data_IF_260563917463
#
_entry.id   IF_260563917463
#
_cell.length_a   1.000
_cell.length_b   1.000
_cell.length_c   1.000
_cell.angle_alpha   90.00
_cell.angle_beta   90.00
_cell.angle_gamma   90.00
#
_symmetry.space_group_name_H-M   'P 1'
#
loop_
_entity.id
_entity.type
_entity.pdbx_description
1 polymer ?
#
# COMPACT_ATOMS: atom_id res chain seq x y z
N UNK A 1 2.64 -11.91 -19.10
CA UNK A 1 2.65 -13.35 -17.92
C UNK A 1 1.32 -13.34 -17.44
N UNK A 2 0.09 -14.08 -16.93
CA UNK A 2 -0.43 -13.62 -15.74
C UNK A 2 -0.26 -14.90 -14.80
N UNK A 3 -0.27 -13.74 -13.70
CA UNK A 3 0.15 -14.14 -12.99
C UNK A 3 -1.18 -14.81 -11.90
N UNK A 4 -1.70 -15.79 -11.05
CA UNK A 4 -2.48 -16.12 -10.39
C UNK A 4 -2.37 -16.57 -9.00
N UNK A 5 -3.14 -15.93 -8.16
CA UNK A 5 -2.99 -15.92 -6.52
C UNK A 5 -4.05 -17.19 -6.25
N UNK A 6 -3.58 -17.84 -4.99
CA UNK A 6 -4.47 -19.00 -4.83
C UNK A 6 -4.55 -19.15 -2.90
N UNK A 7 -5.56 -19.26 -2.22
CA UNK A 7 -4.98 -19.06 -0.43
C UNK A 7 -4.59 -20.85 -0.23
N UNK A 8 -3.63 -20.41 0.84
CA UNK A 8 -3.38 -21.93 1.34
C UNK A 8 -4.41 -21.86 2.98
N UNK A 9 -5.11 -22.75 2.65
CA UNK A 9 -6.03 -23.08 3.90
C UNK A 9 -5.78 -24.16 5.59
N UNK A 10 -5.20 -23.06 6.48
CA UNK A 10 -4.64 -24.14 7.21
C UNK A 10 -5.46 -24.75 8.31
N UNK A 11 -5.20 -26.07 8.66
CA UNK A 11 -5.82 -26.78 9.64
C UNK A 11 -5.00 -27.26 10.79
N UNK A 12 -5.50 -26.85 12.14
CA UNK A 12 -4.32 -27.19 13.01
C UNK A 12 -5.65 -28.05 13.64
N UNK A 13 -4.73 -29.12 13.88
CA UNK A 13 -5.23 -30.17 14.79
C UNK A 13 -4.31 -30.17 16.05
N UNK A 14 -5.05 -31.12 16.71
CA UNK A 14 -4.38 -30.98 18.31
C UNK A 14 -2.53 -31.24 17.96
N UNK A 15 -1.91 -32.04 17.83
CA UNK A 15 -0.42 -32.03 17.66
C UNK A 15 0.14 -31.91 16.05
N UNK A 16 -0.45 -31.38 14.93
CA UNK A 16 -0.22 -31.04 13.98
C UNK A 16 -0.62 -30.05 12.86
N UNK A 17 -0.12 -28.79 12.42
CA UNK A 17 -0.76 -28.20 11.45
C UNK A 17 -0.69 -28.22 9.96
N UNK A 18 -1.83 -28.80 9.34
CA UNK A 18 -1.82 -29.25 8.29
C UNK A 18 -1.86 -28.13 7.34
N UNK A 19 -1.49 -27.65 5.73
CA UNK A 19 -1.16 -26.45 4.90
C UNK A 19 -1.76 -27.41 3.24
N UNK A 20 -2.88 -26.78 3.42
CA UNK A 20 -3.62 -27.29 2.13
C UNK A 20 -3.42 -26.21 0.84
N UNK A 21 -3.02 -26.34 -0.04
CA UNK A 21 -2.55 -25.43 -1.08
C UNK A 21 -3.72 -25.84 -2.15
N UNK A 22 -4.87 -24.68 -2.45
CA UNK A 22 -5.35 -24.63 -4.05
C UNK A 22 -4.41 -24.26 -5.02
N UNK A 23 -4.95 -25.38 -6.19
CA UNK A 23 -3.93 -25.31 -7.72
C UNK A 23 -5.26 -24.74 -8.24
N UNK A 24 -4.85 -23.38 -8.68
CA UNK A 24 -6.46 -23.11 -9.48
C UNK A 24 -6.40 -23.64 -11.32
N UNK A 25 -7.39 -23.75 -11.27
CA UNK A 25 -7.90 -24.71 -12.63
C UNK A 25 -6.88 -24.20 -13.97
N UNK A 26 -6.85 -22.84 -14.08
CA UNK A 26 -5.98 -23.02 -15.14
C UNK A 26 -4.57 -23.80 -15.52
N UNK A 27 -3.60 -23.32 -13.66
CA UNK A 27 -2.63 -23.66 -13.64
C UNK A 27 -2.80 -25.50 -13.90
N UNK A 28 -3.45 -26.70 -13.51
CA UNK A 28 -4.20 -27.36 -13.57
C UNK A 28 -4.29 -27.97 -15.17
N UNK A 29 -5.12 -27.22 -15.56
CA UNK A 29 -5.13 -27.91 -17.26
C UNK A 29 -3.71 -27.33 -17.67
N UNK A 30 -2.76 -26.48 -17.64
CA UNK A 30 -1.40 -26.09 -17.94
C UNK A 30 -0.55 -27.38 -17.79
N UNK A 31 -0.98 -27.96 -16.66
CA UNK A 31 0.16 -28.81 -16.21
C UNK A 31 -0.10 -30.03 -17.09
N UNK A 32 -1.57 -30.27 -16.95
CA UNK A 32 -2.12 -31.65 -18.03
C UNK A 32 -1.70 -31.72 -19.21
N UNK A 33 -1.20 -30.88 -19.80
CA UNK A 33 -0.52 -30.61 -21.65
C UNK A 33 0.49 -31.41 -21.29
N UNK A 34 1.25 -32.21 -20.51
CA UNK A 34 1.98 -33.07 -20.30
C UNK A 34 1.43 -34.42 -20.75
N UNK A 35 2.35 -35.19 -21.55
CA UNK A 35 1.68 -36.61 -21.55
C UNK A 35 1.71 -37.76 -20.31
N UNK A 36 1.47 -38.43 -20.09
CA UNK A 36 1.60 -39.47 -19.25
C UNK A 36 1.08 -39.08 -17.83
N UNK A 37 0.19 -38.29 -17.28
CA UNK A 37 -0.19 -38.30 -16.30
C UNK A 37 -1.07 -39.15 -15.89
N UNK A 38 -0.73 -39.28 -14.69
CA UNK A 38 -1.78 -40.69 -14.01
C UNK A 38 -2.76 -40.16 -13.42
N UNK A 39 -4.13 -40.86 -13.21
CA UNK A 39 -5.34 -40.78 -12.74
C UNK A 39 -5.59 -41.62 -11.52
N UNK A 40 -5.73 -41.13 -9.95
CA UNK A 40 -5.10 -39.45 -9.67
C UNK A 40 -3.82 -39.02 -10.08
N UNK A 41 -3.55 -38.02 -10.11
CA UNK A 41 -2.25 -37.12 -10.39
C UNK A 41 -1.50 -36.79 -8.88
N UNK A 42 -0.30 -37.11 -9.00
CA UNK A 42 -0.10 -36.13 -7.78
C UNK A 42 1.12 -35.21 -7.52
N UNK A 43 1.25 -34.01 -7.03
CA UNK A 43 1.70 -32.60 -7.48
C UNK A 43 3.40 -33.09 -6.80
N UNK A 44 4.31 -32.87 -7.61
CA UNK A 44 5.51 -32.49 -7.40
C UNK A 44 5.90 -31.13 -6.91
N UNK A 45 6.80 -31.26 -5.74
CA UNK A 45 7.25 -29.76 -5.44
C UNK A 45 9.03 -29.81 -5.73
N UNK A 46 9.54 -29.10 -6.55
CA UNK A 46 11.07 -28.99 -6.26
C UNK A 46 11.13 -27.54 -6.39
N UNK A 47 12.31 -27.11 -5.78
CA UNK A 47 12.96 -25.99 -5.04
C UNK A 47 13.72 -25.59 -5.89
N UNK A 48 13.58 -24.31 -6.14
CA UNK A 48 14.16 -23.08 -7.69
C UNK A 48 15.02 -22.13 -7.92
N UNK A 49 14.50 -21.38 -6.25
CA UNK A 49 15.42 -20.20 -6.64
C UNK A 49 16.41 -20.37 -5.36
N UNK A 50 16.93 -18.65 -5.14
CA UNK A 50 17.63 -18.51 -3.93
C UNK A 50 16.46 -18.63 -2.91
N UNK A 51 15.63 -17.91 -3.08
CA UNK A 51 13.82 -17.38 -2.42
C UNK A 51 13.59 -18.75 -1.85
N UNK A 52 13.74 -18.95 -0.30
CA UNK A 52 13.26 -20.26 0.15
C UNK A 52 11.62 -20.68 0.15
N UNK A 53 11.09 -19.84 -0.59
CA UNK A 53 9.62 -20.44 -0.67
C UNK A 53 9.03 -20.36 -1.93
N UNK A 54 9.97 -20.00 -2.72
CA UNK A 54 9.74 -20.66 -4.32
C UNK A 54 10.03 -21.94 -5.01
N UNK A 55 8.90 -22.58 -5.59
CA UNK A 55 9.32 -23.86 -5.77
C UNK A 55 8.57 -23.85 -7.92
N UNK A 56 9.01 -24.84 -8.41
CA UNK A 56 8.89 -25.78 -9.59
C UNK A 56 7.64 -26.54 -9.22
N UNK A 57 6.45 -26.56 -9.98
CA UNK A 57 5.78 -27.88 -9.44
C UNK A 57 4.80 -28.04 -10.48
N UNK A 58 4.96 -29.55 -10.96
CA UNK A 58 4.46 -30.40 -12.01
C UNK A 58 3.31 -31.91 -11.10
N UNK A 59 3.02 -32.42 -12.05
CA UNK A 59 1.59 -33.42 -12.32
C UNK A 59 2.81 -34.45 -12.65
N UNK A 60 2.43 -35.57 -11.99
CA UNK A 60 3.04 -36.96 -12.05
C UNK A 60 3.23 -38.32 -11.24
N UNK A 61 3.68 -39.15 -11.36
CA UNK A 61 3.32 -40.46 -10.74
C UNK A 61 3.54 -39.92 -8.99
N UNK A 62 3.49 -41.15 -8.07
CA UNK A 62 3.52 -40.99 -6.76
C UNK A 62 5.02 -41.76 -6.76
N UNK A 63 6.35 -41.25 -7.49
CA UNK A 63 7.85 -41.85 -6.87
C UNK A 63 8.10 -40.21 -6.39
N UNK A 64 9.50 -40.84 -5.87
CA UNK A 64 9.90 -39.45 -5.85
C UNK A 64 9.50 -38.38 -3.58
N UNK A 65 10.44 -37.92 -3.30
CA UNK A 65 10.31 -36.58 -2.62
C UNK A 65 9.29 -35.45 -3.26
N UNK A 66 8.73 -34.66 -1.89
CA UNK A 66 8.21 -33.35 -2.35
C UNK A 66 7.11 -33.69 -3.07
N UNK A 67 6.39 -34.89 -2.78
CA UNK A 67 4.95 -35.48 -3.40
C UNK A 67 3.83 -35.38 -2.85
N UNK A 68 2.47 -34.88 -3.20
CA UNK A 68 1.27 -35.04 -2.63
C UNK A 68 0.29 -35.57 -3.43
N UNK A 69 -0.88 -36.49 -3.04
CA UNK A 69 -1.88 -36.34 -4.04
C UNK A 69 -2.68 -35.20 -4.26
N UNK A 70 -3.14 -35.11 -6.00
CA UNK A 70 -4.06 -34.21 -5.95
C UNK A 70 -5.40 -34.78 -5.54
N UNK A 71 -5.98 -33.74 -5.03
CA UNK A 71 -7.76 -34.17 -4.55
C UNK A 71 -8.68 -33.59 -5.67
N UNK A 72 -9.83 -34.35 -5.48
CA UNK A 72 -10.83 -33.55 -6.75
C UNK A 72 -11.27 -32.42 -6.67
N UNK A 73 -10.85 -31.41 -5.83
CA UNK A 73 -11.31 -30.07 -5.55
C UNK A 73 -10.25 -29.37 -6.04
N UNK A 74 -8.98 -29.89 -6.78
CA UNK A 74 -7.99 -29.37 -7.06
C UNK A 74 -7.11 -28.64 -5.55
N UNK A 75 -7.23 -29.58 -4.34
CA UNK A 75 -6.35 -28.99 -3.34
C UNK A 75 -4.99 -30.25 -2.99
N UNK A 76 -3.88 -29.76 -2.43
CA UNK A 76 -3.09 -30.83 -2.11
C UNK A 76 -2.22 -30.25 -0.75
N UNK A 77 -2.07 -31.40 -0.19
CA UNK A 77 -1.25 -30.91 1.24
C UNK A 77 0.60 -30.39 0.91
N UNK A 78 0.87 -29.47 1.30
CA UNK A 78 2.14 -28.64 1.00
C UNK A 78 3.32 -30.71 1.69
N UNK A 79 4.41 -30.59 1.02
CA UNK A 79 4.91 -31.09 1.58
C UNK A 79 5.87 -31.03 3.08
N UNK A 80 5.89 -31.70 3.92
CA UNK A 80 6.93 -32.14 5.31
C UNK A 80 7.80 -30.69 5.13
N UNK A 81 8.92 -30.94 4.03
CA UNK A 81 10.01 -29.48 4.43
C UNK A 81 9.75 -28.83 3.51
N UNK A 82 8.34 -28.46 3.07
CA UNK A 82 7.51 -26.98 2.86
C UNK A 82 7.40 -26.34 4.02
N UNK A 83 6.58 -27.44 4.88
CA UNK A 83 5.87 -27.09 6.08
C UNK A 83 6.67 -26.67 7.33
N UNK A 84 7.49 -27.35 7.17
CA UNK A 84 9.28 -26.97 8.30
C UNK A 84 10.08 -25.84 7.82
N UNK A 85 10.01 -25.49 6.25
CA UNK A 85 10.76 -24.76 5.97
C UNK A 85 9.55 -23.03 6.30
N UNK A 86 8.16 -23.22 6.69
CA UNK A 86 7.41 -22.14 6.65
C UNK A 86 7.39 -21.89 8.65
N UNK A 87 7.37 -23.31 9.22
CA UNK A 87 7.79 -22.92 10.39
C UNK A 87 8.69 -22.55 11.48
N UNK A 88 10.03 -22.34 10.22
CA UNK A 88 11.50 -22.31 10.49
C UNK A 88 11.31 -20.52 10.26
N UNK A 89 10.05 -20.15 9.95
CA UNK A 89 10.14 -18.13 9.15
C UNK A 89 9.78 -17.84 10.49
N UNK A 90 10.96 -16.56 11.06
CA UNK A 90 11.01 -15.81 12.27
C UNK A 90 10.18 -14.67 12.44
N UNK A 91 9.61 -14.04 11.24
CA UNK A 91 9.19 -12.78 11.13
C UNK A 91 7.32 -13.74 11.95
N UNK A 92 6.62 -12.43 12.22
CA UNK A 92 5.18 -13.24 12.67
C UNK A 92 4.30 -13.15 11.70
N UNK A 93 4.74 -13.32 9.83
CA UNK A 93 3.78 -12.84 9.38
C UNK A 93 3.46 -14.61 9.06
N UNK A 94 2.33 -14.68 8.59
CA UNK A 94 1.71 -16.45 8.12
C UNK A 94 1.86 -16.84 6.89
N UNK A 95 2.16 -18.02 6.34
CA UNK A 95 2.00 -18.20 4.89
C UNK A 95 0.47 -18.50 4.95
N UNK A 96 -0.25 -18.12 3.62
CA UNK A 96 -1.68 -17.83 3.56
C UNK A 96 -2.33 -17.71 2.02
N UNK A 97 -0.78 -17.42 1.18
CA UNK A 97 -1.12 -17.80 -0.69
C UNK A 97 -0.25 -18.31 -1.00
N UNK A 98 -0.53 -18.49 -2.32
CA UNK A 98 0.38 -19.12 -3.11
C UNK A 98 0.66 -18.15 -4.74
N UNK A 99 1.28 -17.41 -5.14
CA UNK A 99 1.54 -16.52 -6.14
C UNK A 99 1.74 -17.68 -7.28
N UNK A 100 1.10 -17.82 -8.42
CA UNK A 100 1.50 -19.00 -9.39
C UNK A 100 1.58 -18.46 -10.40
N UNK A 101 2.74 -18.73 -11.27
CA UNK A 101 2.72 -18.51 -13.14
C UNK A 101 3.24 -19.46 -13.86
N UNK A 102 2.56 -20.12 -15.04
CA UNK A 102 3.13 -21.06 -16.07
C UNK A 102 4.42 -20.38 -17.03
N UNK A 103 5.34 -21.43 -16.84
CA UNK A 103 6.51 -20.95 -17.54
C UNK A 103 6.60 -22.17 -18.67
N UNK A 104 7.19 -22.49 -19.52
CA UNK A 104 7.86 -23.27 -20.49
C UNK A 104 9.37 -23.61 -20.25
N UNK A 105 9.33 -24.71 -19.93
CA UNK A 105 10.88 -25.38 -19.23
C UNK A 105 11.17 -26.78 -20.19
N UNK A 106 12.13 -26.59 -21.28
CA UNK A 106 12.49 -27.94 -21.86
C UNK A 106 11.15 -28.31 -22.91
N UNK A 107 10.60 -27.48 -23.84
CA UNK A 107 9.48 -27.46 -24.14
C UNK A 107 8.16 -28.03 -23.51
N UNK A 108 8.14 -28.03 -22.49
CA UNK A 108 7.15 -28.62 -21.43
C UNK A 108 6.40 -27.21 -20.38
N UNK A 109 5.31 -27.48 -20.30
CA UNK A 109 4.75 -26.39 -19.08
C UNK A 109 4.86 -27.01 -17.94
N UNK A 110 5.31 -26.25 -17.50
CA UNK A 110 5.74 -26.26 -15.69
C UNK A 110 5.53 -25.08 -14.95
N UNK A 111 4.73 -25.02 -13.88
CA UNK A 111 4.42 -23.94 -12.57
C UNK A 111 4.85 -23.43 -11.76
N UNK A 112 5.21 -21.80 -11.82
CA UNK A 112 6.34 -21.43 -10.41
C UNK A 112 4.94 -21.08 -9.87
N UNK A 113 5.81 -21.44 -8.44
CA UNK A 113 4.70 -21.39 -6.82
C UNK A 113 5.72 -20.55 -6.11
N UNK A 114 5.64 -19.45 -5.88
CA UNK A 114 5.67 -18.72 -4.92
C UNK A 114 4.41 -18.59 -3.48
N UNK A 115 4.99 -19.03 -2.26
CA UNK A 115 4.60 -18.99 -1.01
C UNK A 115 4.61 -17.35 -0.53
N UNK A 116 3.20 -16.85 -0.47
CA UNK A 116 3.46 -15.61 0.08
C UNK A 116 2.77 -15.51 1.58
N UNK A 117 3.39 -14.30 2.53
CA UNK A 117 3.27 -14.90 3.60
C UNK A 117 2.03 -13.35 3.77
N UNK A 118 1.07 -13.42 4.89
CA UNK A 118 0.29 -12.31 5.20
C UNK A 118 -0.48 -11.77 4.17
N UNK A 119 -0.76 -12.06 2.83
CA UNK A 119 -0.88 -11.54 1.75
C UNK A 119 -2.47 -11.31 1.64
N UNK A 120 -2.72 -10.02 1.62
CA UNK A 120 -4.39 -9.71 1.58
C UNK A 120 -4.86 -9.25 3.06
N UNK A 121 -3.28 -9.29 3.67
CA UNK A 121 -3.72 -9.07 5.34
C UNK A 121 -3.84 -7.60 5.48
N UNK A 122 -5.01 -6.92 6.14
CA UNK A 122 -5.32 -5.46 6.33
C UNK A 122 -5.12 -4.92 7.75
N UNK A 123 -4.04 -3.86 7.74
CA UNK A 123 -3.72 -3.04 8.95
C UNK A 123 -4.56 -1.71 8.75
N UNK A 124 -4.84 -1.01 10.04
CA UNK A 124 -5.88 -0.17 9.86
C UNK A 124 -5.13 0.79 11.05
N UNK A 125 -5.69 2.66 10.80
CA UNK A 125 -5.47 3.19 11.90
C UNK A 125 -3.99 3.51 12.44
N UNK A 126 -3.23 3.35 11.04
CA UNK A 126 -1.36 3.76 10.84
C UNK A 126 -1.58 4.68 10.21
N UNK A 127 -2.19 5.83 9.50
CA UNK A 127 -2.38 6.84 9.19
C UNK A 127 -1.85 8.05 10.59
N UNK A 128 -1.27 8.73 10.12
CA UNK A 128 -1.02 9.93 11.57
C UNK A 128 -0.80 11.41 10.93
N UNK A 129 -1.93 11.92 10.85
CA UNK A 129 -1.48 13.29 9.96
C UNK A 129 -1.09 12.98 8.59
N UNK A 130 0.45 13.77 8.92
CA UNK A 130 1.02 13.31 7.47
C UNK A 130 2.26 12.76 7.60
N UNK A 131 2.21 11.44 8.78
CA UNK A 131 2.83 9.93 8.44
C UNK A 131 1.76 9.58 8.67
N UNK A 132 2.51 7.63 7.89
CA UNK A 132 2.02 6.66 8.08
C UNK A 132 2.81 5.91 8.85
N UNK A 133 2.66 4.88 10.00
CA UNK A 133 3.01 4.54 10.69
C UNK A 133 3.34 3.22 10.38
N UNK A 134 4.71 2.62 10.35
CA UNK A 134 5.27 1.17 10.20
C UNK A 134 5.29 0.45 11.00
N UNK A 135 4.93 -0.82 11.09
CA UNK A 135 4.59 -1.40 12.42
C UNK A 135 5.43 -2.75 11.83
N UNK A 136 6.34 -3.82 12.57
CA UNK A 136 6.91 -4.46 12.49
C UNK A 136 6.23 -6.01 11.30
N UNK A 137 5.14 -6.25 11.01
CA UNK A 137 4.42 -7.00 9.69
C UNK A 137 4.78 -5.94 8.54
N UNK A 138 4.56 -4.56 8.03
CA UNK A 138 4.90 -4.15 7.36
C UNK A 138 6.43 -4.14 6.67
N UNK A 139 7.62 -3.92 7.88
CA UNK A 139 9.00 -3.65 7.75
C UNK A 139 9.03 -5.62 7.33
N UNK A 140 8.80 -6.88 7.71
CA UNK A 140 8.83 -7.73 7.29
C UNK A 140 8.48 -8.03 6.09
N UNK A 141 7.41 -7.89 5.78
CA UNK A 141 6.77 -8.04 4.79
C UNK A 141 7.15 -7.54 3.15
N UNK A 142 7.38 -6.30 3.58
CA UNK A 142 8.25 -5.37 2.50
C UNK A 142 9.91 -5.25 2.66
N UNK A 143 10.49 -6.07 4.06
CA UNK A 143 11.62 -6.11 3.56
C UNK A 143 12.39 -4.73 3.90
N UNK A 144 12.18 -3.71 4.82
CA UNK A 144 12.21 -2.52 4.98
C UNK A 144 13.37 -2.42 5.73
N UNK A 145 14.56 -1.50 5.38
CA UNK A 145 15.79 -1.00 6.21
C UNK A 145 15.07 0.81 6.18
N UNK A 146 16.10 1.02 7.18
CA UNK A 146 16.68 2.57 7.02
C UNK A 146 16.95 3.09 6.51
N UNK A 147 15.99 4.41 5.84
CA UNK A 147 16.52 4.89 4.22
C UNK A 147 16.02 3.94 3.27
N UNK A 148 15.32 3.33 3.42
CA UNK A 148 14.62 2.74 2.38
C UNK A 148 13.50 3.46 1.17
N UNK A 149 13.98 3.38 0.19
CA UNK A 149 13.09 4.29 -0.83
C UNK A 149 11.75 3.60 -1.11
N UNK A 150 10.73 4.91 -1.06
CA UNK A 150 9.17 4.13 -1.68
C UNK A 150 8.56 5.68 -2.23
N UNK A 151 8.33 4.21 -3.61
CA UNK A 151 7.36 5.18 -4.43
C UNK A 151 6.03 4.46 -4.22
N UNK A 152 5.31 5.85 -4.74
CA UNK A 152 3.68 6.11 -4.86
C UNK A 152 3.41 5.81 -6.05
N UNK A 153 2.12 4.81 -6.32
CA UNK A 153 1.39 5.11 -7.73
C UNK A 153 -0.13 5.04 -7.07
N UNK A 154 -0.85 6.80 -7.74
CA UNK A 154 -1.96 6.12 -7.52
C UNK A 154 -3.64 5.44 -8.47
N UNK A 155 -3.85 4.88 -8.28
CA UNK A 155 -4.67 3.42 -8.25
C UNK A 155 -5.93 4.21 -8.70
N UNK A 156 -6.37 5.44 -7.61
CA UNK A 156 -8.00 5.75 -7.45
C UNK A 156 -7.69 7.00 -6.67
N UNK A 157 -8.81 8.40 -6.78
CA UNK A 157 -8.58 8.79 -5.34
C UNK A 157 -7.71 8.91 -4.21
N UNK A 158 -8.61 7.83 -3.34
CA UNK A 158 -8.57 7.71 -2.00
C UNK A 158 -7.46 5.88 -2.41
N UNK A 159 -6.61 5.75 -2.99
CA UNK A 159 -6.30 4.52 -3.26
C UNK A 159 -4.56 4.60 -3.88
N UNK A 160 -3.56 4.47 -3.11
CA UNK A 160 -2.47 4.10 -3.02
C UNK A 160 -1.50 2.71 -2.80
N UNK A 161 -0.99 2.92 -4.46
CA UNK A 161 -0.09 1.47 -4.37
C UNK A 161 1.60 2.33 -4.09
N UNK A 162 1.86 1.48 -2.54
CA UNK A 162 3.53 1.43 -1.99
C UNK A 162 4.45 0.55 -2.53
N UNK A 163 5.68 0.66 -3.08
CA UNK A 163 6.18 -0.45 -3.34
C UNK A 163 7.92 0.30 -3.30
N UNK A 164 8.97 -0.74 -3.47
CA UNK A 164 10.05 -0.22 -3.62
C UNK A 164 10.70 0.15 -5.51
N UNK A 165 9.44 -0.66 -5.80
CA UNK A 165 9.89 -0.25 -7.21
C UNK A 165 9.54 1.08 -7.84
N UNK A 166 11.10 1.44 -8.59
CA UNK A 166 10.61 2.69 -9.51
C UNK A 166 10.51 2.83 -10.49
N UNK A 167 9.56 1.68 -11.23
CA UNK A 167 8.79 1.57 -12.48
C UNK A 167 7.40 2.38 -12.16
N UNK A 168 6.78 2.90 -12.89
CA UNK A 168 5.70 3.78 -12.69
C UNK A 168 4.96 3.95 -11.51
N UNK A 169 5.48 5.52 -11.08
CA UNK A 169 4.84 6.31 -9.79
C UNK A 169 4.76 7.82 -9.71
N UNK A 170 4.36 8.07 -9.07
CA UNK A 170 3.67 9.37 -9.45
C UNK A 170 4.29 10.60 -8.09
N UNK A 171 4.53 9.89 -6.90
CA UNK A 171 5.38 10.63 -5.54
C UNK A 171 6.85 9.50 -4.88
N UNK A 172 7.36 10.04 -4.36
CA UNK A 172 8.21 9.18 -3.97
C UNK A 172 8.47 9.50 -2.07
N UNK A 173 8.47 8.60 -1.59
CA UNK A 173 9.01 9.16 0.10
C UNK A 173 10.34 7.92 0.39
N UNK A 174 10.73 8.28 2.06
CA UNK A 174 11.92 7.58 2.37
C UNK A 174 11.59 6.97 3.45
N UNK A 175 11.68 5.63 3.44
CA UNK A 175 11.09 5.02 5.41
C UNK A 175 12.61 5.14 6.17
N UNK A 176 12.36 6.08 7.42
CA UNK A 176 13.05 6.09 8.26
C UNK A 176 11.63 5.56 9.09
N UNK A 177 12.87 4.66 9.84
CA UNK A 177 12.75 3.88 11.30
C UNK A 177 11.19 2.81 11.21
N UNK A 178 10.15 3.78 11.86
CA UNK A 178 9.14 3.96 12.31
C UNK A 178 7.70 4.35 11.82
N UNK A 179 8.13 5.62 10.73
CA UNK A 179 7.39 6.26 10.24
C UNK A 179 7.91 6.77 8.77
N UNK A 180 6.84 6.76 7.59
CA UNK A 180 6.92 7.08 6.50
C UNK A 180 6.49 8.67 6.23
N UNK A 181 7.23 9.75 6.22
CA UNK A 181 6.73 11.19 5.77
C UNK A 181 5.68 11.30 4.19
N UNK A 182 4.46 11.51 4.54
CA UNK A 182 3.53 11.09 3.23
C UNK A 182 4.07 12.20 2.25
N UNK A 183 4.16 11.87 0.71
CA UNK A 183 4.73 12.65 -0.39
C UNK A 183 3.39 14.02 -0.20
N UNK A 184 4.17 15.35 -0.75
CA UNK A 184 3.28 16.24 -0.41
C UNK A 184 2.41 16.05 -1.45
N UNK A 185 2.20 15.83 -2.93
CA UNK A 185 0.99 15.46 -3.80
C UNK A 185 0.63 14.42 -3.34
N UNK A 186 0.83 13.21 -2.56
CA UNK A 186 -0.19 12.18 -1.64
C UNK A 186 -1.19 12.98 -1.16
N UNK A 187 -0.52 13.89 0.30
CA UNK A 187 -1.30 14.51 0.83
C UNK A 187 -2.65 15.24 0.31
N UNK A 188 -1.95 16.14 -0.50
CA UNK A 188 -3.41 16.90 -1.35
C UNK A 188 -4.34 16.41 -1.78
N UNK A 189 -3.82 15.01 -2.83
CA UNK A 189 -4.86 14.07 -3.27
C UNK A 189 -5.79 13.61 -2.37
N UNK A 190 -5.05 13.23 -1.36
CA UNK A 190 -6.02 12.29 -0.01
C UNK A 190 -7.01 13.16 0.73
N UNK A 191 -6.50 14.59 0.62
CA UNK A 191 -7.28 15.94 1.55
C UNK A 191 -7.09 16.08 2.32
N UNK A 192 -7.20 17.10 3.33
CA UNK A 192 -6.82 17.29 5.10
C UNK A 192 -8.08 16.91 5.85
N UNK A 193 -7.60 16.19 6.99
CA UNK A 193 -8.59 15.37 7.61
C UNK A 193 -8.91 15.74 9.17
N UNK A 194 -10.20 15.81 9.93
CA UNK A 194 -10.16 15.60 10.56
C UNK A 194 -9.93 14.45 11.66
N UNK A 195 -11.20 13.79 10.69
CA UNK A 195 -11.30 12.58 11.18
C UNK A 195 -10.96 11.06 9.47
N UNK A 196 -10.64 10.49 10.25
CA UNK A 196 -9.94 9.28 8.49
C UNK A 196 -9.58 7.41 9.50
N UNK A 197 -10.37 7.01 8.22
CA UNK A 197 -10.35 5.80 8.57
C UNK A 197 -9.45 5.38 7.26
N UNK A 198 -7.93 4.64 7.66
CA UNK A 198 -6.64 4.19 6.87
C UNK A 198 -7.23 2.52 6.76
N UNK A 199 -6.89 2.30 5.80
CA UNK A 199 -6.58 0.76 5.73
C UNK A 199 -4.87 0.38 5.13
N UNK A 200 -4.63 -0.37 4.99
CA UNK A 200 -3.15 -0.99 4.80
C UNK A 200 -3.54 -2.51 4.26
N UNK A 201 -3.60 -2.32 2.74
CA UNK A 201 -3.48 -4.28 2.44
C UNK A 201 -2.61 -4.71 2.14
N UNK A 202 -1.38 -5.43 2.75
CA UNK A 202 -0.20 -6.21 2.01
C UNK A 202 -0.64 -7.26 0.65
N UNK A 203 -0.45 -6.14 -0.11
CA UNK A 203 -0.19 -7.01 -1.64
C UNK A 203 1.08 -7.05 -2.41
N UNK A 204 1.15 -7.16 -4.09
CA UNK A 204 2.06 -7.18 -4.76
C UNK A 204 2.07 -6.44 -5.50
N UNK A 205 3.22 -5.66 -6.40
CA UNK A 205 3.00 -4.81 -7.29
C UNK A 205 4.27 -5.74 -8.31
N UNK A 206 4.23 -6.15 -9.58
CA UNK A 206 4.83 -7.15 -10.58
C UNK A 206 5.40 -8.34 -9.98
N UNK A 207 4.49 -8.78 -8.83
CA UNK A 207 5.10 -10.17 -8.37
C UNK A 207 5.82 -9.86 -6.53
N UNK A 208 6.68 -8.73 -7.03
CA UNK A 208 6.75 -8.26 -5.15
C UNK A 208 6.27 -7.51 -4.16
N UNK A 209 6.42 -7.59 -3.22
CA UNK A 209 5.89 -7.03 -2.14
C UNK A 209 5.27 -5.88 -1.80
N UNK A 210 4.40 -5.18 -1.56
CA UNK A 210 3.68 -3.74 -1.93
C UNK A 210 2.99 -3.51 -0.88
N UNK A 211 2.55 -2.40 -0.88
CA UNK A 211 1.09 -1.76 0.47
C UNK A 211 0.50 -1.09 -0.62
N UNK A 212 -0.65 -1.82 -0.36
CA UNK A 212 -2.09 -0.97 -0.81
C UNK A 212 -2.92 -0.06 0.30
N UNK A 213 -2.30 1.39 0.17
CA UNK A 213 -2.93 2.20 1.94
C UNK A 213 -4.33 2.59 0.81
N UNK A 214 -5.76 2.46 1.53
CA UNK A 214 -6.63 3.02 0.93
C UNK A 214 -7.06 4.08 2.41
N UNK A 215 -7.23 5.36 2.04
CA UNK A 215 -8.29 6.44 3.18
C UNK A 215 -9.22 7.10 2.63
N UNK A 216 -10.42 6.71 3.48
CA UNK A 216 -11.56 7.06 4.03
C UNK A 216 -11.67 8.38 4.59
N UNK A 217 -11.66 9.61 4.14
CA UNK A 217 -11.98 11.09 5.02
C UNK A 217 -13.50 10.82 4.91
N UNK A 218 -14.02 10.88 6.37
CA UNK A 218 -15.05 10.78 7.49
C UNK A 218 -15.61 12.15 7.97
N UNK A 219 -14.23 13.25 8.10
CA UNK A 219 -14.68 14.44 8.12
C UNK A 219 -13.45 15.48 7.83
N UNK A 220 -13.65 16.13 6.96
CA UNK A 220 -12.73 17.41 6.40
C UNK A 220 -12.11 17.89 7.60
N UNK A 221 -10.77 18.59 7.64
CA UNK A 221 -9.90 19.38 8.95
C UNK A 221 -10.72 20.61 8.46
N UNK A 222 -11.09 21.96 9.39
CA UNK A 222 -10.97 23.26 9.49
C UNK A 222 -9.90 23.75 8.26
N UNK A 223 -10.48 24.73 7.28
CA UNK A 223 -9.52 25.64 6.41
C UNK A 223 -8.18 25.61 7.13
N UNK A 224 -8.03 26.42 7.93
CA UNK A 224 -6.77 26.52 8.70
C UNK A 224 -5.51 25.30 8.28
N UNK A 225 -6.23 24.26 8.57
CA UNK A 225 -5.71 23.17 8.42
C UNK A 225 -4.94 22.56 6.97
N UNK A 226 -6.12 22.79 6.28
CA UNK A 226 -5.51 23.10 4.51
C UNK A 226 -4.62 23.84 4.35
N UNK A 227 -5.05 25.34 4.75
CA UNK A 227 -4.11 26.20 4.48
C UNK A 227 -2.68 25.92 4.58
N UNK A 228 -1.86 25.47 6.40
CA UNK A 228 -1.28 24.82 6.73
C UNK A 228 -0.02 23.97 5.49
N UNK A 229 -0.82 22.76 5.30
CA UNK A 229 -0.31 21.83 4.55
C UNK A 229 0.35 22.00 3.07
N UNK A 230 -1.25 23.04 2.77
CA UNK A 230 -1.34 23.00 1.38
C UNK A 230 0.08 24.18 0.61
N UNK A 231 0.03 25.49 1.64
CA UNK A 231 0.87 26.27 1.77
C UNK A 231 2.41 25.85 1.78
N UNK A 232 2.29 24.94 2.73
CA UNK A 232 3.92 24.05 2.87
C UNK A 232 4.59 22.93 1.78
N UNK A 233 3.33 22.34 1.22
CA UNK A 233 3.58 22.09 -0.30
C UNK A 233 4.03 22.34 -1.48
N UNK A 234 3.24 23.91 -1.56
CA UNK A 234 3.48 24.64 -2.80
C UNK A 234 4.33 26.13 -2.32
N UNK A 235 5.09 26.31 -1.56
CA UNK A 235 6.78 26.49 -1.00
C UNK A 235 6.75 27.90 -2.04
N UNK A 236 6.15 28.60 -2.98
CA UNK A 236 6.95 29.93 -3.92
C UNK A 236 5.44 30.76 -4.17
N UNK A 237 4.31 30.06 -4.29
CA UNK A 237 3.55 30.89 -4.52
C UNK A 237 2.03 30.23 -5.28
N UNK A 238 0.93 30.60 -4.58
CA UNK A 238 -0.25 30.00 -4.13
C UNK A 238 -1.09 31.39 -5.24
N UNK A 239 -2.14 31.24 -6.17
CA UNK A 239 -3.10 32.24 -6.51
C UNK A 239 -4.11 31.51 -5.81
N UNK A 240 -4.95 32.67 -5.50
CA UNK A 240 -5.79 32.43 -4.09
C UNK A 240 -7.50 31.76 -4.84
N UNK A 241 -7.85 32.07 -5.98
CA UNK A 241 -9.27 31.02 -6.61
C UNK A 241 -8.18 29.93 -6.45
N UNK A 242 -7.47 29.43 -7.36
CA UNK A 242 -6.69 27.95 -7.76
C UNK A 242 -6.65 27.38 -5.86
N UNK A 243 -6.67 28.60 -5.13
CA UNK A 243 -6.14 27.81 -2.93
C UNK A 243 -7.57 27.50 -3.16
N UNK A 244 -8.91 28.13 -3.18
CA UNK A 244 -9.83 27.59 -2.99
C UNK A 244 -10.83 26.81 -3.93
N UNK A 245 -10.48 26.95 -5.19
CA UNK A 245 -10.72 25.25 -6.10
C UNK A 245 -10.57 23.95 -5.14
N UNK A 246 -8.98 24.37 -4.96
CA UNK A 246 -8.58 23.20 -4.10
C UNK A 246 -8.67 22.64 -2.90
N UNK A 247 -9.44 23.58 -2.04
CA UNK A 247 -9.77 23.64 -0.41
C UNK A 247 -11.33 23.16 -0.76
N UNK A 248 -11.86 23.52 -1.89
CA UNK A 248 -13.52 22.87 -2.22
C UNK A 248 -13.74 21.74 -2.64
N UNK A 249 -12.51 20.95 -3.73
CA UNK A 249 -12.06 19.98 -4.39
C UNK A 249 -11.77 18.91 -3.49
N UNK A 250 -11.39 19.03 -2.20
CA UNK A 250 -10.77 18.33 -1.24
C UNK A 250 -12.14 18.57 -0.18
N UNK A 251 -13.22 18.62 -0.20
CA UNK A 251 -14.22 18.51 0.91
C UNK A 251 -14.64 17.43 0.16
N UNK A 252 -15.43 16.50 1.03
CA UNK A 252 -16.08 15.23 0.86
C UNK A 252 -17.87 15.55 0.26
N UNK A 253 -17.87 15.27 -0.41
CA UNK A 253 -19.16 15.01 -1.53
C UNK A 253 -20.49 15.84 -0.82
N UNK A 254 -20.58 15.36 0.96
CA UNK A 254 -21.71 15.36 1.78
C UNK A 254 -21.55 16.98 2.38
N UNK A 255 -20.33 17.65 2.61
CA UNK A 255 -19.84 18.97 3.05
C UNK A 255 -20.46 20.13 2.40
N UNK A 256 -21.52 20.97 2.32
CA UNK A 256 -21.44 22.02 1.52
C UNK A 256 -21.23 23.04 2.84
N UNK A 257 -19.69 23.42 2.92
CA UNK A 257 -19.26 24.58 2.96
C UNK A 257 -18.95 25.36 2.62
N UNK A 258 -20.02 26.69 2.68
CA UNK A 258 -19.97 28.35 1.89
C UNK A 258 -18.75 28.77 2.42
N UNK A 259 -17.48 28.08 1.74
CA UNK A 259 -16.27 28.65 1.91
C UNK A 259 -16.75 30.05 0.48
N UNK A 260 -16.77 31.25 0.59
CA UNK A 260 -16.36 32.18 -0.17
C UNK A 260 -14.84 32.81 -0.19
N UNK A 261 -14.82 33.42 -1.09
CA UNK A 261 -13.04 34.37 -1.57
C UNK A 261 -12.79 34.82 -0.25
N UNK A 262 -13.91 35.96 0.56
CA UNK A 262 -13.59 36.68 1.68
C UNK A 262 -13.18 35.69 2.50
N UNK A 263 -14.21 34.42 3.29
CA UNK A 263 -13.88 33.61 4.25
C UNK A 263 -12.53 32.85 4.04
N UNK A 264 -12.19 32.75 2.70
CA UNK A 264 -10.65 32.50 2.64
C UNK A 264 -9.82 33.34 3.14
N UNK A 265 -9.66 34.65 2.47
CA UNK A 265 -9.29 35.72 2.80
C UNK A 265 -8.70 36.12 4.25
N UNK A 266 -10.07 36.09 5.16
CA UNK A 266 -10.13 36.57 6.28
C UNK A 266 -9.19 34.90 6.87
N UNK A 267 -9.27 34.34 7.06
CA UNK A 267 -8.46 33.20 7.75
C UNK A 267 -7.22 33.23 7.15
N UNK A 268 -6.53 33.47 6.16
CA UNK A 268 -5.32 33.76 5.91
C UNK A 268 -4.35 35.25 6.29
N UNK A 269 -5.54 35.94 6.87
CA UNK A 269 -5.39 37.35 7.33
C UNK A 269 -5.52 36.44 8.54
N UNK A 270 -6.11 36.28 9.53
CA UNK A 270 -5.77 35.55 10.88
C UNK A 270 -4.61 34.77 10.89
N UNK A 271 -3.91 34.21 9.95
CA UNK A 271 -2.74 33.58 9.99
C UNK A 271 -1.82 33.85 9.80
N UNK A 272 -1.91 35.48 9.40
CA UNK A 272 -1.13 36.49 9.00
C UNK A 272 -0.11 35.94 7.62
N UNK A 273 -1.01 34.87 7.21
CA UNK A 273 -0.26 34.80 5.45
C UNK A 273 -0.61 36.24 4.37
N UNK A 274 -1.67 37.21 4.75
CA UNK A 274 -1.63 38.41 4.12
C UNK A 274 -1.84 39.43 4.94
N UNK A 275 -1.44 40.53 4.48
CA UNK A 275 -1.99 41.86 4.74
C UNK A 275 -3.21 41.77 5.46
N UNK A 276 -3.53 42.54 5.68
CA UNK A 276 -5.18 43.35 6.29
C UNK A 276 -5.41 44.17 5.13
N UNK A 277 -4.28 44.71 4.20
CA UNK A 277 -4.63 46.12 2.93
C UNK A 277 -5.39 44.49 2.14
N UNK A 278 -4.20 43.55 1.41
CA UNK A 278 -4.90 42.17 0.80
C UNK A 278 -6.24 41.75 1.10
N UNK A 279 -6.32 41.27 2.00
CA UNK A 279 -7.64 41.19 2.72
C UNK A 279 -8.79 42.06 2.16
N UNK A 280 -8.67 43.00 2.42
CA UNK A 280 -9.69 44.22 2.09
C UNK A 280 -9.50 44.10 -0.09
N UNK A 281 -8.62 44.10 -0.08
CA UNK A 281 -8.77 44.34 -1.80
C UNK A 281 -8.78 42.51 -2.39
N UNK A 282 -8.55 41.68 -2.07
CA UNK A 282 -9.33 40.75 -2.30
C UNK A 282 -11.07 40.43 -1.84
N UNK A 283 -11.81 40.84 -0.87
CA UNK A 283 -12.94 40.99 -0.91
C UNK A 283 -13.55 42.17 -1.91
N UNK A 284 -13.03 42.81 -2.10
CA UNK A 284 -13.42 44.33 -3.14
C UNK A 284 -13.60 43.64 -3.87
N UNK A 285 -12.57 43.19 -4.47
CA UNK A 285 -12.17 42.73 -6.11
C UNK A 285 -12.24 41.05 -6.41
N UNK A 286 -13.07 40.70 -5.79
CA UNK A 286 -13.30 39.31 -5.89
C UNK A 286 -13.26 38.22 -7.40
N UNK A 287 -13.01 39.03 -8.39
CA UNK A 287 -13.21 38.55 -9.45
C UNK A 287 -11.94 38.99 -10.38
N UNK A 288 -10.45 39.55 -9.41
CA UNK A 288 -9.18 39.75 -10.04
C UNK A 288 -8.26 38.51 -9.83
N UNK A 289 -7.35 37.88 -10.35
CA UNK A 289 -6.11 37.02 -9.36
C UNK A 289 -5.24 38.14 -8.49
N UNK A 290 -5.54 36.99 -7.63
CA UNK A 290 -4.23 37.33 -6.36
C UNK A 290 -3.36 36.45 -6.23
N UNK A 291 -1.73 36.87 -6.20
CA UNK A 291 -0.91 35.70 -5.74
C UNK A 291 -0.70 36.05 -4.19
N UNK A 292 -0.79 35.38 -3.17
CA UNK A 292 -0.19 34.96 -2.55
C UNK A 292 1.68 34.59 -2.47
N UNK A 293 2.55 35.09 -1.91
CA UNK A 293 4.12 34.92 -1.85
C UNK A 293 4.09 34.68 -0.53
N UNK A 294 5.66 34.18 -0.93
CA UNK A 294 6.49 33.64 0.46
C UNK A 294 6.44 33.55 1.93
N UNK A 295 5.39 32.59 2.22
CA UNK A 295 4.63 32.46 3.27
C UNK A 295 5.38 31.81 4.46
N UNK A 296 6.14 32.21 5.41
CA UNK A 296 6.87 31.74 6.38
C UNK A 296 5.66 31.40 7.75
N UNK A 297 5.25 29.74 7.70
CA UNK A 297 5.07 29.42 9.11
C UNK A 297 5.48 30.10 10.27
N UNK A 298 5.42 31.27 11.02
CA UNK A 298 5.90 31.83 12.10
C UNK A 298 5.59 30.38 13.25
N UNK A 299 6.04 29.51 13.28
CA UNK A 299 6.41 28.69 14.62
C UNK A 299 6.59 29.74 15.62
N UNK A 300 5.49 30.40 16.52
CA UNK A 300 5.36 30.73 17.49
C UNK A 300 6.10 29.12 18.65
N UNK A 301 7.12 28.89 18.07
CA UNK A 301 7.93 28.55 19.60
C UNK A 301 8.08 29.49 20.77
N UNK A 302 6.99 28.79 21.39
CA UNK A 302 7.03 29.63 22.87
C UNK A 302 8.62 30.01 23.77
N UNK A 303 9.49 30.77 22.98
CA UNK A 303 10.77 30.73 23.74
C UNK A 303 10.03 31.66 24.59
N UNK A 304 10.02 31.06 25.83
CA UNK A 304 9.75 31.42 27.41
C UNK A 304 11.15 31.22 27.47
N UNK A 305 11.81 32.09 27.33
CA UNK A 305 12.78 32.53 28.25
C UNK A 305 12.75 32.01 29.97
N UNK A 306 13.61 31.18 30.01
CA UNK A 306 13.77 31.02 31.84
C UNK A 306 15.23 31.51 31.73
N UNK A 307 15.79 33.12 32.06
CA UNK A 307 16.28 33.87 32.73
C UNK A 307 15.96 33.58 34.28
N UNK A 308 16.57 32.75 34.70
CA UNK A 308 16.88 32.33 36.56
C UNK A 308 17.14 31.20 36.87
#
# INVERSE_FOLDING_TARGET
>A
MNTIISYIQTVAEEENTTYLAHIPQAIIEALKQRENIPDPPYVRWEHYSRDKFYYLVTLGAPKGRMINPLLQNNTTKLPKAIIDSINSETTPLKANAILWDVVTWKGKPIARARILFSYGEKLQNLLVFAYLRIPREIKDYMLLRGRTKLYWKQLDKNAWLISKDSNDYDAISWHAWDFIKIPSKVLTQIGFYTEERDEIELTLKDGKPALLLRVYVTKTRSLDNFLTNFLEANGESVEIHYLLSKYLLSLPETEDEPADLCDLAFKLYNFSIISNDDYNRICKHRNRPFYIHGYSFKTQLNERGEDG
#
